data_IF_933596875151
#
_entry.id   IF_933596875151
#
_cell.length_a   1.000
_cell.length_b   1.000
_cell.length_c   1.000
_cell.angle_alpha   90.00
_cell.angle_beta   90.00
_cell.angle_gamma   90.00
#
_symmetry.space_group_name_H-M   'P 1'
#
loop_
_entity.id
_entity.type
_entity.pdbx_description
1 polymer ?
#
# COMPACT_ATOMS: atom_id res chain seq x y z
N UNK A 1 -11.57 -1.60 7.86
CA UNK A 1 -10.34 -1.57 7.89
C UNK A 1 -9.74 -0.06 7.06
N UNK A 2 -9.19 0.96 8.10
CA UNK A 2 -8.90 2.37 7.66
C UNK A 2 -7.29 2.10 6.66
N UNK A 3 -6.86 3.33 6.10
CA UNK A 3 -5.53 3.18 5.35
C UNK A 3 -4.82 4.14 5.88
N UNK A 4 -3.91 4.10 6.03
CA UNK A 4 -2.82 4.47 7.42
C UNK A 4 -1.41 4.59 6.31
N UNK A 5 -1.32 6.22 6.39
CA UNK A 5 0.21 6.20 5.46
C UNK A 5 1.04 6.78 6.85
N UNK A 6 2.06 6.94 6.52
CA UNK A 6 3.49 7.15 7.70
C UNK A 6 4.45 8.53 7.14
N UNK A 7 4.88 8.86 8.17
CA UNK A 7 5.87 9.86 7.47
C UNK A 7 6.88 8.97 7.36
N UNK A 8 7.86 9.39 6.45
CA UNK A 8 8.87 8.83 5.50
C UNK A 8 8.57 7.97 4.88
N UNK A 9 7.23 7.15 4.01
CA UNK A 9 7.03 6.28 3.24
C UNK A 9 7.27 6.73 1.84
N UNK A 10 7.30 8.28 1.35
CA UNK A 10 8.15 8.89 0.54
C UNK A 10 9.02 8.36 0.06
N UNK A 11 10.37 8.28 0.90
CA UNK A 11 11.60 7.85 0.45
C UNK A 11 11.63 6.30 0.33
N UNK A 12 10.55 5.98 0.06
CA UNK A 12 10.65 4.27 -0.07
C UNK A 12 11.65 3.61 0.10
N UNK A 13 11.89 2.38 -1.14
CA UNK A 13 13.36 2.33 -0.99
C UNK A 13 14.29 2.25 -0.59
N UNK A 14 14.78 3.75 -0.42
CA UNK A 14 15.41 4.22 -0.31
C UNK A 14 15.93 4.07 1.36
N UNK A 15 15.06 4.07 1.94
CA UNK A 15 14.91 4.16 3.71
C UNK A 15 14.77 2.77 3.95
N UNK A 16 14.72 2.07 2.81
CA UNK A 16 14.86 0.50 3.60
C UNK A 16 16.13 0.12 3.42
N UNK A 17 17.17 0.73 1.70
CA UNK A 17 18.51 1.09 1.65
C UNK A 17 19.35 1.23 3.20
N UNK A 18 18.96 2.16 3.61
CA UNK A 18 20.01 3.22 4.75
C UNK A 18 19.25 2.35 5.82
N UNK A 19 18.31 1.44 6.33
CA UNK A 19 18.35 0.41 7.39
C UNK A 19 18.99 -0.91 7.21
N UNK A 20 19.25 -1.35 6.04
CA UNK A 20 20.02 -2.62 6.19
C UNK A 20 21.29 -2.01 6.64
N UNK A 21 21.75 -0.92 6.22
CA UNK A 21 23.14 -0.46 6.26
C UNK A 21 23.63 0.09 7.53
N UNK A 22 22.28 0.12 8.29
CA UNK A 22 23.27 0.86 9.52
C UNK A 22 22.29 -0.79 10.29
N UNK A 23 21.96 -1.55 10.16
CA UNK A 23 21.71 -3.12 10.67
C UNK A 23 23.30 -3.69 9.92
N UNK A 24 23.63 -3.48 9.13
CA UNK A 24 25.22 -4.28 8.91
C UNK A 24 26.39 -3.48 9.87
N UNK A 25 25.89 -2.52 9.86
CA UNK A 25 26.95 -1.03 10.95
C UNK A 25 27.01 -1.41 12.59
N UNK A 26 25.98 -2.49 12.71
CA UNK A 26 25.60 -3.36 14.25
C UNK A 26 24.95 -2.24 15.01
N UNK A 27 23.40 -1.68 14.37
CA UNK A 27 22.78 -0.96 15.32
C UNK A 27 21.75 -2.17 15.52
N UNK A 28 20.88 -2.00 17.03
CA UNK A 28 20.40 -2.95 16.84
C UNK A 28 18.82 -2.75 16.44
N UNK A 29 18.45 -4.07 15.87
CA UNK A 29 17.16 -4.12 15.41
C UNK A 29 15.57 -3.30 15.63
N UNK A 30 15.71 -3.35 16.68
CA UNK A 30 14.57 -2.66 17.82
C UNK A 30 14.49 -1.18 17.11
N UNK A 31 15.57 -0.45 17.28
CA UNK A 31 15.94 1.21 16.79
C UNK A 31 15.28 1.65 15.40
N UNK A 32 16.05 0.15 14.77
CA UNK A 32 16.30 0.64 13.05
C UNK A 32 14.94 0.21 12.52
N UNK A 33 14.28 -0.68 12.68
CA UNK A 33 13.07 -1.33 12.16
C UNK A 33 11.85 -0.29 12.90
N UNK A 34 11.73 0.49 13.84
CA UNK A 34 10.90 1.06 14.48
C UNK A 34 9.73 1.94 13.54
N UNK A 35 8.54 1.62 13.77
CA UNK A 35 7.11 2.02 13.07
C UNK A 35 7.35 3.43 12.79
N UNK A 36 7.61 3.77 11.60
CA UNK A 36 7.35 5.41 11.27
C UNK A 36 6.04 5.91 12.16
N UNK A 37 6.42 7.22 12.17
CA UNK A 37 4.80 8.26 12.87
C UNK A 37 3.75 7.90 11.56
N UNK A 38 2.25 7.03 12.40
CA UNK A 38 1.07 7.64 11.32
C UNK A 38 1.01 8.94 11.42
N UNK A 39 1.22 9.60 9.36
CA UNK A 39 0.91 10.84 9.31
C UNK A 39 -0.80 11.00 8.72
N UNK A 40 -1.34 10.13 8.79
CA UNK A 40 -2.72 10.23 8.24
C UNK A 40 -3.65 8.58 8.34
N UNK A 41 -4.74 8.78 8.58
CA UNK A 41 -5.71 7.62 8.70
C UNK A 41 -6.58 7.83 7.54
N UNK A 42 -7.48 7.33 7.01
CA UNK A 42 -7.86 7.71 5.89
C UNK A 42 -9.20 6.48 6.28
N UNK A 43 -10.83 6.97 6.34
CA UNK A 43 -11.59 5.93 6.42
C UNK A 43 -12.51 5.66 5.32
N UNK A 44 -13.40 4.58 5.19
CA UNK A 44 -14.08 4.23 4.05
C UNK A 44 -15.42 5.46 4.27
N UNK A 45 -15.81 6.31 2.97
CA UNK A 45 -16.93 6.70 3.06
C UNK A 45 -18.06 5.85 2.81
N UNK A 46 -19.05 5.79 3.37
CA UNK A 46 -19.87 4.46 2.60
C UNK A 46 -20.82 4.69 1.41
N UNK A 47 -20.84 6.20 1.39
CA UNK A 47 -21.51 6.70 -0.07
C UNK A 47 -20.80 6.23 -1.61
N UNK A 48 -19.35 6.82 -1.36
CA UNK A 48 -18.46 6.51 -2.41
C UNK A 48 -17.97 5.25 -2.59
N UNK A 49 -18.17 4.48 -1.51
CA UNK A 49 -17.95 3.01 -1.36
C UNK A 49 -19.09 2.23 -2.41
N UNK A 50 -20.15 2.74 -2.38
CA UNK A 50 -21.49 2.32 -2.94
C UNK A 50 -21.33 2.49 -4.72
N UNK A 51 -20.91 4.13 -4.74
CA UNK A 51 -20.77 4.01 -5.96
C UNK A 51 -19.49 3.22 -6.53
N UNK A 52 -18.28 3.31 -6.01
CA UNK A 52 -17.44 2.47 -6.37
C UNK A 52 -17.33 0.99 -6.27
N UNK A 53 -18.46 0.61 -5.80
CA UNK A 53 -18.44 -0.51 -5.90
C UNK A 53 -19.27 -1.36 -7.69
N UNK A 54 -20.42 -0.58 -7.74
CA UNK A 54 -20.53 -0.52 -9.30
C UNK A 54 -19.55 -0.40 -10.47
N UNK A 55 -18.89 0.13 -10.24
CA UNK A 55 -17.47 0.60 -11.17
C UNK A 55 -16.71 -0.45 -11.13
N UNK A 56 -16.46 -1.62 -9.83
CA UNK A 56 -15.59 -2.78 -9.23
C UNK A 56 -16.27 -3.66 -10.14
N UNK A 57 -17.85 -4.37 -10.48
CA UNK A 57 -18.48 -4.88 -10.64
C UNK A 57 -17.93 -4.69 -12.15
N UNK A 58 -17.69 -3.80 -12.98
CA UNK A 58 -17.78 -3.91 -14.63
C UNK A 58 -16.62 -3.58 -14.65
N UNK A 59 -15.26 -3.53 -13.83
CA UNK A 59 -14.13 -4.12 -14.11
C UNK A 59 -13.64 -5.64 -13.98
N UNK A 60 -14.19 -6.39 -13.24
CA UNK A 60 -14.28 -7.47 -13.62
C UNK A 60 -14.65 -8.07 -14.28
N UNK A 61 -15.96 -7.58 -14.93
CA UNK A 61 -16.58 -8.44 -15.94
C UNK A 61 -15.42 -8.25 -17.22
N UNK A 62 -15.23 -6.83 -17.53
CA UNK A 62 -14.08 -6.62 -18.41
C UNK A 62 -12.67 -7.08 -18.18
N UNK A 63 -12.53 -7.33 -17.06
CA UNK A 63 -10.74 -8.04 -16.90
C UNK A 63 -11.14 -9.80 -17.29
N UNK A 64 -12.29 -10.29 -17.01
CA UNK A 64 -12.46 -11.85 -17.43
C UNK A 64 -12.69 -11.90 -18.93
N UNK A 65 -13.71 -11.07 -19.57
CA UNK A 65 -13.48 -11.35 -20.84
C UNK A 65 -12.29 -10.88 -21.67
N UNK A 66 -11.11 -10.28 -21.53
CA UNK A 66 -9.88 -9.44 -21.93
C UNK A 66 -8.91 -10.73 -21.71
N UNK A 67 -9.12 -11.52 -20.38
CA UNK A 67 -8.21 -12.64 -19.80
C UNK A 67 -9.10 -13.88 -20.87
N UNK A 68 -10.44 -14.03 -21.36
CA UNK A 68 -10.81 -14.73 -22.12
C UNK A 68 -10.30 -14.89 -23.21
N UNK A 69 -10.16 -13.18 -23.68
CA UNK A 69 -9.66 -12.95 -25.28
C UNK A 69 -8.26 -13.70 -25.42
N UNK A 70 -7.56 -13.29 -24.62
CA UNK A 70 -6.18 -13.69 -24.73
C UNK A 70 -5.55 -15.56 -24.53
N UNK A 71 -6.80 -15.93 -23.72
CA UNK A 71 -6.35 -17.65 -23.96
C UNK A 71 -7.02 -18.24 -25.06
N UNK A 72 -7.83 -17.79 -26.23
CA UNK A 72 -8.18 -18.13 -27.23
C UNK A 72 -7.11 -18.44 -28.28
#
# INVERSE_FOLDING_TARGET
MPVVTHKGGETGGALGAARLACLAAGKPLASVCEKPEVYKTWYGDPVRHTALMQRYQQFNALYRNDLNYRNQ
#
